data_IF_336097616391
#
_entry.id   IF_336097616391
#
_cell.length_a   1.000
_cell.length_b   1.000
_cell.length_c   1.000
_cell.angle_alpha   90.00
_cell.angle_beta   90.00
_cell.angle_gamma   90.00
#
_symmetry.space_group_name_H-M   'P 1'
#
loop_
_entity.id
_entity.type
_entity.pdbx_description
1 polymer ?
#
# COMPACT_ATOMS: atom_id res chain seq x y z
N UNK A 1 0.89 3.39 -6.00
CA UNK A 1 1.31 2.70 -7.26
C UNK A 1 1.02 1.39 -7.24
N UNK A 2 0.43 1.16 -8.70
CA UNK A 2 0.12 -0.42 -8.91
C UNK A 2 1.10 -1.28 -9.42
N UNK A 3 1.88 -1.82 -8.74
CA UNK A 3 2.64 -3.12 -9.39
C UNK A 3 2.71 -3.67 -10.32
N UNK A 4 1.42 -4.51 -10.68
CA UNK A 4 0.48 -5.30 -11.67
C UNK A 4 0.43 -4.12 -12.93
N UNK A 5 0.37 -2.94 -12.78
CA UNK A 5 0.75 -2.07 -14.18
C UNK A 5 2.22 -1.53 -15.01
N UNK A 6 2.99 -1.68 -13.87
CA UNK A 6 4.49 -1.71 -13.73
C UNK A 6 5.26 -3.09 -14.56
N UNK A 7 4.77 -3.54 -14.03
CA UNK A 7 5.60 -5.00 -14.46
C UNK A 7 4.65 -5.37 -15.51
N UNK A 8 3.84 -5.03 -15.85
CA UNK A 8 2.90 -5.30 -17.36
C UNK A 8 2.31 -6.60 -16.81
N UNK A 9 1.91 -7.53 -15.84
CA UNK A 9 1.26 -8.54 -15.37
C UNK A 9 0.16 -8.72 -14.83
N UNK A 10 -0.82 -9.50 -14.76
CA UNK A 10 -2.18 -9.95 -14.13
C UNK A 10 -1.65 -10.64 -12.70
N UNK A 11 -2.96 -10.32 -11.98
CA UNK A 11 -3.16 -10.63 -10.66
C UNK A 11 -3.15 -12.11 -10.06
N UNK A 12 -3.06 -13.44 -10.98
CA UNK A 12 -3.08 -14.80 -11.06
C UNK A 12 -1.51 -15.00 -11.03
N UNK A 13 -0.71 -14.44 -11.09
CA UNK A 13 0.71 -14.80 -11.60
C UNK A 13 1.57 -15.47 -10.34
N UNK A 14 2.74 -16.37 -10.91
CA UNK A 14 3.25 -16.77 -9.62
C UNK A 14 4.70 -16.05 -9.55
N UNK A 15 4.77 -16.55 -8.33
CA UNK A 15 6.65 -15.76 -7.90
C UNK A 15 7.71 -15.09 -8.81
N UNK A 16 7.94 -17.17 -9.66
CA UNK A 16 8.60 -17.12 -10.94
C UNK A 16 8.70 -15.76 -12.29
N UNK A 17 7.20 -15.74 -12.39
CA UNK A 17 6.81 -14.82 -13.42
C UNK A 17 6.36 -13.29 -12.88
N UNK A 18 6.59 -12.99 -12.02
CA UNK A 18 6.67 -11.82 -11.35
C UNK A 18 8.49 -11.04 -11.77
N UNK A 19 9.26 -12.00 -11.04
CA UNK A 19 10.82 -11.73 -11.44
C UNK A 19 10.98 -12.14 -12.91
N UNK A 20 10.79 -12.61 -13.47
CA UNK A 20 10.66 -12.23 -15.43
C UNK A 20 10.50 -11.09 -15.75
N UNK A 21 9.24 -10.69 -15.16
CA UNK A 21 8.57 -9.16 -15.66
C UNK A 21 9.08 -8.06 -15.12
N UNK A 22 9.75 -8.51 -14.00
CA UNK A 22 10.47 -7.27 -13.09
C UNK A 22 12.31 -7.22 -14.56
N UNK A 23 12.33 -8.56 -14.95
CA UNK A 23 13.83 -8.44 -16.02
C UNK A 23 13.30 -7.29 -17.02
N UNK A 24 11.94 -7.81 -18.07
CA UNK A 24 11.44 -7.42 -19.12
C UNK A 24 11.03 -6.15 -18.90
N UNK A 25 10.09 -5.34 -17.64
CA UNK A 25 10.56 -3.97 -17.50
C UNK A 25 11.45 -2.96 -16.99
N UNK A 26 12.74 -4.17 -16.86
CA UNK A 26 14.19 -3.35 -17.03
C UNK A 26 14.52 -3.13 -18.56
N UNK A 27 14.30 -4.13 -19.14
CA UNK A 27 14.90 -3.97 -20.52
C UNK A 27 14.34 -3.17 -21.26
N UNK A 28 12.94 -3.03 -20.97
CA UNK A 28 11.84 -1.90 -21.90
C UNK A 28 12.19 -0.61 -21.28
N UNK A 29 12.92 -0.20 -20.26
CA UNK A 29 12.93 1.17 -19.88
C UNK A 29 11.59 1.68 -19.72
N UNK A 30 10.70 1.51 -19.91
CA UNK A 30 9.00 2.54 -19.15
C UNK A 30 9.05 2.86 -18.29
N UNK A 31 9.73 2.33 -16.94
CA UNK A 31 9.99 2.69 -15.64
C UNK A 31 11.25 2.88 -15.35
N UNK A 32 11.53 3.33 -14.62
CA UNK A 32 12.72 3.76 -13.44
C UNK A 32 13.29 2.33 -13.21
N UNK A 33 14.66 1.87 -13.24
CA UNK A 33 15.28 0.71 -12.06
C UNK A 33 14.26 1.01 -10.70
N UNK A 34 14.29 1.93 -10.03
CA UNK A 34 13.79 1.95 -8.80
C UNK A 34 12.38 1.44 -8.47
N UNK A 35 11.58 1.98 -9.42
CA UNK A 35 9.85 1.64 -8.92
C UNK A 35 9.77 0.08 -9.51
N UNK A 36 10.20 -0.23 -10.63
CA UNK A 36 10.38 -1.67 -11.14
C UNK A 36 10.85 -2.50 -9.84
N UNK A 37 12.00 -2.37 -9.39
CA UNK A 37 12.38 -2.83 -7.64
C UNK A 37 11.56 -2.77 -6.98
N UNK A 38 10.71 -1.34 -6.38
CA UNK A 38 9.84 -1.57 -5.65
C UNK A 38 8.78 -2.02 -6.29
N UNK A 39 8.31 -1.97 -6.92
CA UNK A 39 6.97 -3.49 -7.72
C UNK A 39 7.60 -4.65 -7.04
N UNK A 40 8.58 -5.26 -7.55
CA UNK A 40 9.02 -6.70 -7.29
C UNK A 40 9.14 -6.63 -6.00
N UNK A 41 9.17 -5.91 -5.15
CA UNK A 41 9.15 -6.33 -3.67
C UNK A 41 8.45 -6.48 -3.15
N UNK A 42 7.37 -5.06 -3.50
CA UNK A 42 5.73 -5.27 -3.17
C UNK A 42 4.85 -6.81 -3.44
N UNK A 43 4.92 -7.24 -4.29
CA UNK A 43 4.60 -8.27 -5.27
C UNK A 43 4.88 -9.73 -4.31
N UNK A 44 6.89 -9.36 -3.56
CA UNK A 44 7.12 -10.65 -3.15
C UNK A 44 6.58 -11.19 -1.96
N UNK A 45 6.46 -9.45 -1.46
CA UNK A 45 5.90 -9.97 0.08
C UNK A 45 4.61 -9.92 0.62
N UNK A 46 4.13 -11.16 1.09
CA UNK A 46 3.16 -11.92 1.27
C UNK A 46 2.06 -10.43 1.62
N UNK A 47 2.18 -9.79 2.63
CA UNK A 47 1.13 -8.49 3.28
C UNK A 47 0.79 -7.66 2.13
N UNK A 48 1.71 -7.66 1.57
CA UNK A 48 1.89 -5.91 0.03
C UNK A 48 1.40 -6.75 -0.69
N UNK A 49 1.59 -8.07 -1.44
CA UNK A 49 0.93 -8.74 -2.24
C UNK A 49 -0.59 -9.28 -2.02
N UNK A 50 -1.03 -9.33 -1.00
CA UNK A 50 -2.51 -9.16 -0.67
C UNK A 50 -2.94 -8.51 -0.96
N UNK A 51 -2.47 -7.03 -0.44
CA UNK A 51 -3.39 -6.12 -0.63
C UNK A 51 -3.70 -5.33 -2.00
N UNK A 52 -2.31 -5.64 -2.57
CA UNK A 52 -2.68 -4.99 -4.41
C UNK A 52 -3.11 -6.02 -4.95
N UNK A 53 -3.64 -7.08 -4.48
CA UNK A 53 -4.36 -8.02 -5.49
C UNK A 53 -5.69 -7.43 -5.12
N UNK A 54 -6.04 -7.00 -3.70
CA UNK A 54 -7.45 -6.90 -3.61
C UNK A 54 -7.75 -5.25 -4.42
N UNK A 55 -6.64 -4.67 -4.55
CA UNK A 55 -6.82 -3.29 -5.10
C UNK A 55 -6.63 -3.31 -6.95
N UNK A 56 -6.12 -4.28 -7.22
CA UNK A 56 -6.02 -5.14 -8.23
C UNK A 56 -7.33 -5.38 -9.12
N UNK A 57 -7.86 -6.25 -8.15
CA UNK A 57 -9.69 -6.69 -8.10
C UNK A 57 -10.59 -5.80 -8.21
N UNK A 58 -10.46 -5.02 -7.41
CA UNK A 58 -11.83 -3.57 -7.01
C UNK A 58 -11.33 -2.59 -7.29
N UNK A 59 -11.77 -1.98 -8.58
CA UNK A 59 -11.32 -0.56 -9.14
C UNK A 59 -11.83 0.36 -7.81
N UNK A 60 -10.97 0.80 -6.98
CA UNK A 60 -11.03 1.80 -6.02
C UNK A 60 -10.89 3.05 -6.29
N UNK A 61 -10.08 3.49 -7.35
CA UNK A 61 -9.87 4.80 -8.02
C UNK A 61 -11.30 6.11 -7.47
N UNK A 62 -12.39 5.86 -7.78
CA UNK A 62 -13.54 5.84 -7.52
C UNK A 62 -13.83 6.99 -6.62
N UNK A 63 -13.33 5.75 -5.52
CA UNK A 63 -13.84 5.82 -3.88
C UNK A 63 -13.07 6.71 -3.10
N UNK A 64 -11.31 6.37 -3.17
CA UNK A 64 -10.41 7.35 -3.50
C UNK A 64 -10.56 8.54 -2.89
N UNK A 65 -11.20 9.35 -4.27
CA UNK A 65 -11.67 10.89 -4.21
C UNK A 65 -12.67 11.11 -3.22
N UNK A 66 -13.57 10.30 -2.95
CA UNK A 66 -14.56 10.60 -1.93
C UNK A 66 -13.87 10.53 -0.58
N UNK A 67 -12.86 9.30 -0.23
CA UNK A 67 -12.27 9.28 1.13
C UNK A 67 -11.59 10.36 1.24
N UNK A 68 -11.94 11.79 1.14
CA UNK A 68 -10.86 12.60 1.46
C UNK A 68 -11.28 12.28 2.88
N UNK A 69 -10.20 11.60 3.56
CA UNK A 69 -10.39 11.70 5.51
C UNK A 69 -9.82 13.02 5.41
N UNK A 70 -11.16 13.95 6.09
CA UNK A 70 -10.97 15.42 6.70
C UNK A 70 -10.21 14.81 8.26
N UNK A 71 -8.99 14.59 8.07
CA UNK A 71 -8.45 14.09 9.68
C UNK A 71 -8.39 15.30 10.46
N UNK A 72 -10.04 15.21 10.83
CA UNK A 72 -10.39 16.24 12.17
C UNK A 72 -9.21 16.03 13.01
N UNK A 73 -8.82 17.14 13.47
CA UNK A 73 -7.32 17.38 14.00
C UNK A 73 -7.36 16.32 15.56
N UNK A 74 -7.19 15.37 15.02
CA UNK A 74 -6.72 14.77 16.50
C UNK A 74 -7.17 16.00 17.79
N UNK A 75 -7.67 15.45 18.65
CA UNK A 75 -8.20 16.54 19.56
C UNK A 75 -7.15 16.63 20.35
N UNK A 76 -6.29 18.30 21.01
CA UNK A 76 -5.03 18.22 21.18
C UNK A 76 -5.38 18.27 22.46
N UNK A 77 -4.39 17.16 22.68
CA UNK A 77 -4.42 16.40 24.17
C UNK A 77 -4.54 17.52 25.65
N UNK A 78 -3.56 19.08 24.98
CA UNK A 78 -4.42 20.12 26.30
C UNK A 78 -5.76 20.47 26.66
N UNK A 79 -6.83 19.38 25.87
CA UNK A 79 -8.07 19.47 26.27
C UNK A 79 -8.47 17.94 27.01
N UNK A 80 -7.47 17.37 27.44
CA UNK A 80 -8.39 16.09 28.53
C UNK A 80 -7.48 16.35 29.91
N UNK A 81 -8.54 16.21 30.69
CA UNK A 81 -8.47 16.43 31.71
C UNK A 81 -8.39 15.04 32.43
N UNK A 82 -6.86 14.64 33.16
CA UNK A 82 -6.49 13.62 33.88
C UNK A 82 -8.19 13.27 35.07
N UNK A 83 -7.94 11.92 34.37
CA UNK A 83 -9.14 11.66 35.43
C UNK A 83 -8.41 10.58 37.03
N UNK A 84 -8.63 11.52 37.98
CA UNK A 84 -7.79 10.97 39.29
C UNK A 84 -8.81 9.29 39.65
N UNK A 85 -9.59 8.76 38.99
CA UNK A 85 -10.48 7.88 39.69
C UNK A 85 -9.71 6.84 39.93
N UNK A 86 -8.26 6.19 39.75
CA UNK A 86 -7.79 5.69 40.02
C UNK A 86 -6.02 6.23 41.05
N UNK A 87 -6.05 7.85 41.52
CA UNK A 87 -5.23 7.54 42.39
C UNK A 87 -5.54 7.96 43.79
N UNK A 88 -6.43 6.91 44.19
CA UNK A 88 -7.16 6.49 45.49
C UNK A 88 -6.37 5.01 45.79
N UNK A 89 -5.42 5.05 46.26
CA UNK A 89 -4.83 3.98 47.03
C UNK A 89 -3.03 4.21 47.51
N UNK A 90 -2.97 4.67 48.60
CA UNK A 90 -1.39 4.92 49.23
C UNK A 90 -0.89 3.94 49.52
#
# INVERSE_FOLDING_TARGET
MNPYKILNIDGGIEKRDIVQAAALALRERHYSAKEVAMAQRELLDPASSAAHRFLHFVDLDPFLKAVTFERSEAPRLSGLKRLEVFDEDS
#
